data_IF_944229203792
#
_entry.id   IF_944229203792
#
_cell.length_a   1.000
_cell.length_b   1.000
_cell.length_c   1.000
_cell.angle_alpha   90.00
_cell.angle_beta   90.00
_cell.angle_gamma   90.00
#
_symmetry.space_group_name_H-M   'P 1'
#
loop_
_entity.id
_entity.type
_entity.pdbx_description
1 polymer ?
#
# COMPACT_ATOMS: atom_id res chain seq x y z
N UNK A 1 46.30 -0.33 44.85
CA UNK A 1 45.62 -1.62 44.56
C UNK A 1 44.81 -0.90 43.11
N UNK A 2 45.08 -1.61 42.04
CA UNK A 2 44.78 -1.28 40.90
C UNK A 2 43.53 -2.44 40.17
N UNK A 3 42.15 -0.93 40.53
CA UNK A 3 41.35 -2.32 39.40
C UNK A 3 41.66 -2.87 37.87
N UNK A 4 41.80 -3.88 37.67
CA UNK A 4 41.71 -4.43 36.48
C UNK A 4 40.47 -4.40 35.54
N UNK A 5 40.57 -3.18 34.85
CA UNK A 5 39.18 -3.28 33.94
C UNK A 5 39.33 -4.64 33.10
N UNK A 6 38.51 -5.58 33.19
CA UNK A 6 38.40 -6.95 32.50
C UNK A 6 37.67 -6.06 30.98
N UNK A 7 38.12 -5.98 29.82
CA UNK A 7 37.54 -5.82 28.48
C UNK A 7 36.14 -6.67 28.68
N UNK A 8 34.59 -6.45 28.24
CA UNK A 8 33.85 -7.43 27.78
C UNK A 8 34.64 -8.22 26.23
N UNK A 9 34.24 -9.51 26.58
CA UNK A 9 34.52 -10.35 25.65
C UNK A 9 33.81 -10.35 24.29
N UNK A 10 34.69 -9.46 23.22
CA UNK A 10 33.95 -9.59 21.55
C UNK A 10 33.07 -11.12 21.20
N UNK A 11 31.97 -10.81 21.47
CA UNK A 11 31.36 -12.19 20.85
C UNK A 11 31.33 -11.54 19.38
N UNK A 12 32.09 -12.99 18.77
CA UNK A 12 31.98 -12.29 17.23
C UNK A 12 30.97 -13.05 16.61
N UNK A 13 30.39 -12.19 16.17
CA UNK A 13 28.90 -12.48 15.33
C UNK A 13 28.62 -14.14 14.97
N UNK A 14 28.04 -14.62 15.11
CA UNK A 14 27.59 -16.30 13.85
C UNK A 14 27.37 -15.71 12.32
N UNK A 15 28.10 -15.43 11.76
CA UNK A 15 27.43 -15.26 10.28
C UNK A 15 27.23 -16.32 9.39
N UNK A 16 27.15 -17.99 10.07
CA UNK A 16 26.26 -18.63 9.42
C UNK A 16 24.70 -18.48 9.92
N UNK A 17 24.57 -18.42 11.42
CA UNK A 17 22.91 -18.24 11.89
C UNK A 17 22.76 -16.83 10.70
N UNK A 18 23.53 -15.87 11.12
CA UNK A 18 22.97 -14.37 10.20
C UNK A 18 22.64 -14.74 8.62
N UNK A 19 23.46 -15.28 8.02
CA UNK A 19 23.23 -16.00 6.57
C UNK A 19 22.13 -16.94 6.51
N UNK A 20 21.79 -18.00 7.66
CA UNK A 20 20.47 -18.38 7.53
C UNK A 20 19.66 -17.77 7.96
N UNK A 21 19.14 -16.89 8.48
CA UNK A 21 17.90 -16.24 8.87
C UNK A 21 17.66 -14.89 8.09
N UNK A 22 18.87 -14.28 6.90
CA UNK A 22 18.72 -13.54 5.71
C UNK A 22 17.89 -14.45 4.91
N UNK A 23 18.79 -15.66 4.36
CA UNK A 23 17.99 -16.68 3.44
C UNK A 23 16.27 -16.67 3.80
N UNK A 24 16.01 -17.02 5.39
CA UNK A 24 14.45 -17.18 5.53
C UNK A 24 13.49 -16.00 5.38
N UNK A 25 14.33 -14.76 5.82
CA UNK A 25 13.78 -13.85 5.68
C UNK A 25 13.43 -13.23 3.64
N UNK A 26 14.58 -13.91 2.99
CA UNK A 26 13.96 -13.81 1.72
C UNK A 26 13.43 -14.48 0.96
N UNK A 27 13.00 -15.70 1.55
CA UNK A 27 11.85 -17.01 1.05
C UNK A 27 10.65 -16.23 1.96
N UNK A 28 10.52 -15.61 2.80
CA UNK A 28 9.23 -15.64 3.73
C UNK A 28 8.18 -14.41 2.64
N UNK A 29 6.86 -15.19 1.93
CA UNK A 29 6.06 -14.54 1.26
C UNK A 29 5.15 -14.14 2.51
N UNK A 30 4.96 -12.86 2.71
CA UNK A 30 3.79 -12.05 3.19
C UNK A 30 2.64 -12.81 3.16
N UNK A 31 1.86 -12.60 3.62
CA UNK A 31 0.62 -13.40 3.36
C UNK A 31 -0.57 -12.23 3.63
N UNK A 32 -1.91 -11.79 2.60
CA UNK A 32 -2.15 -10.81 2.63
C UNK A 32 -3.61 -11.18 3.86
N UNK A 33 -3.70 -9.36 4.26
CA UNK A 33 -4.82 -9.48 5.05
C UNK A 33 -6.14 -10.33 4.74
N UNK A 34 -6.81 -10.66 5.67
CA UNK A 34 -7.88 -11.08 4.89
C UNK A 34 -9.19 -9.99 4.36
N UNK A 35 -9.94 -9.83 4.08
CA UNK A 35 -10.95 -8.96 3.11
C UNK A 35 -11.45 -8.07 4.89
N UNK A 36 -11.70 -6.97 4.80
CA UNK A 36 -12.17 -6.20 6.09
C UNK A 36 -14.01 -6.65 5.82
N UNK A 37 -14.89 -6.94 6.62
CA UNK A 37 -16.13 -7.10 6.56
C UNK A 37 -16.93 -5.74 5.83
N UNK A 38 -17.48 -6.12 5.35
CA UNK A 38 -18.76 -4.70 4.35
C UNK A 38 -18.78 -3.36 5.50
N UNK A 39 -19.34 -3.34 6.64
CA UNK A 39 -19.49 -2.64 7.42
C UNK A 39 -18.74 -1.47 8.01
N UNK A 40 -16.93 -2.16 7.72
CA UNK A 40 -16.15 -1.25 7.79
C UNK A 40 -15.84 0.16 6.94
N UNK A 41 -16.81 -0.38 5.86
CA UNK A 41 -16.78 0.75 4.80
C UNK A 41 -17.85 1.18 4.67
N UNK A 42 -19.14 1.26 5.72
CA UNK A 42 -20.36 1.23 5.33
C UNK A 42 -20.30 3.05 6.10
N UNK A 43 -19.89 3.12 7.04
CA UNK A 43 -19.62 5.25 7.52
C UNK A 43 -18.83 5.92 6.26
N UNK A 44 -18.14 4.97 5.73
CA UNK A 44 -16.78 6.01 4.61
C UNK A 44 -17.92 6.46 3.98
N UNK A 45 -18.72 5.54 2.90
CA UNK A 45 -19.52 6.27 1.77
C UNK A 45 -20.82 7.56 2.56
N UNK A 46 -21.25 7.49 3.34
CA UNK A 46 -21.66 8.91 3.81
C UNK A 46 -20.99 9.82 4.30
N UNK A 47 -19.49 9.67 4.31
CA UNK A 47 -18.39 10.93 4.32
C UNK A 47 -18.04 10.98 3.02
N UNK A 48 -17.97 10.23 2.23
CA UNK A 48 -17.58 10.82 1.09
C UNK A 48 -18.58 10.64 0.08
N UNK A 49 -19.29 11.03 -0.73
CA UNK A 49 -20.44 10.86 -1.39
C UNK A 49 -19.88 10.57 -3.21
N UNK A 50 -20.13 9.40 -3.80
CA UNK A 50 -19.29 9.36 -4.80
C UNK A 50 -18.51 7.74 -5.25
N UNK A 51 -17.74 8.10 -3.85
CA UNK A 51 -16.88 7.02 -3.79
C UNK A 51 -17.31 5.23 -3.46
N UNK A 52 -17.37 5.10 -4.51
CA UNK A 52 -18.19 3.41 -4.81
C UNK A 52 -16.88 2.63 -4.17
N UNK A 53 -16.36 2.55 -3.04
CA UNK A 53 -15.60 1.28 -2.22
C UNK A 53 -16.36 -0.18 -2.05
N UNK A 54 -17.97 0.13 -2.23
CA UNK A 54 -18.57 -1.61 -2.01
C UNK A 54 -18.26 -2.40 -2.83
N UNK A 55 -18.09 -1.51 -4.16
CA UNK A 55 -18.05 -2.99 -5.66
C UNK A 55 -16.28 -2.28 -6.03
N UNK A 56 -16.02 -2.60 -5.30
CA UNK A 56 -14.38 -1.97 -5.11
C UNK A 56 -13.77 -3.77 -5.03
N UNK A 57 -12.35 -4.01 -5.70
CA UNK A 57 -12.07 -5.35 -5.72
C UNK A 57 -10.66 -5.30 -4.88
N UNK A 58 -11.22 -6.45 -3.89
CA UNK A 58 -9.79 -6.33 -2.86
C UNK A 58 -9.15 -7.54 -2.76
N UNK A 59 -9.40 -8.23 -3.82
CA UNK A 59 -8.79 -9.54 -4.31
C UNK A 59 -6.73 -9.63 -4.76
N UNK A 60 -6.08 -9.82 -3.93
CA UNK A 60 -4.97 -9.51 -3.94
C UNK A 60 -4.43 -10.56 -5.37
N UNK A 61 -5.26 -11.64 -5.52
CA UNK A 61 -4.32 -13.40 -6.40
C UNK A 61 -4.61 -12.24 -7.75
N UNK A 62 -5.72 -10.93 -7.79
CA UNK A 62 -5.59 -10.29 -9.12
C UNK A 62 -4.86 -9.30 -9.39
N UNK A 63 -3.52 -9.48 -8.69
CA UNK A 63 -2.35 -8.46 -8.74
C UNK A 63 -1.25 -8.89 -9.25
N UNK A 64 -0.44 -8.49 -9.48
CA UNK A 64 1.13 -8.75 -10.00
C UNK A 64 1.74 -9.10 -8.91
N UNK A 65 2.26 -10.59 -8.33
CA UNK A 65 2.35 -10.71 -7.22
C UNK A 65 3.80 -10.57 -6.82
N UNK A 66 4.87 -9.49 -7.69
CA UNK A 66 5.93 -9.21 -7.50
C UNK A 66 5.76 -7.96 -6.06
N UNK A 67 4.79 -7.26 -7.30
CA UNK A 67 3.91 -5.92 -6.45
C UNK A 67 3.43 -6.08 -5.06
N UNK A 68 2.27 -7.09 -5.36
CA UNK A 68 1.66 -7.54 -3.92
C UNK A 68 2.70 -7.47 -2.23
N UNK A 69 4.07 -8.39 -2.83
CA UNK A 69 4.95 -8.41 -1.86
C UNK A 69 5.29 -6.92 -1.53
N UNK A 70 5.98 -6.19 -2.26
CA UNK A 70 6.70 -5.20 -1.58
C UNK A 70 5.23 -4.13 -1.17
N UNK A 71 3.60 -4.27 -1.51
CA UNK A 71 3.29 -3.55 -0.76
C UNK A 71 2.57 -4.11 0.64
N UNK A 72 2.51 -5.22 0.70
CA UNK A 72 2.79 -6.32 1.96
C UNK A 72 3.67 -5.65 2.77
N UNK A 73 4.94 -5.31 2.51
CA UNK A 73 5.84 -4.77 3.29
C UNK A 73 5.45 -2.97 3.81
N UNK A 74 4.95 -2.95 2.50
CA UNK A 74 5.27 -0.81 2.85
C UNK A 74 3.64 -1.36 4.14
N UNK A 75 2.70 -1.87 3.92
CA UNK A 75 1.58 -2.23 4.99
C UNK A 75 2.14 -2.81 5.99
N UNK A 76 3.25 -3.48 6.11
CA UNK A 76 3.30 -4.31 7.70
C UNK A 76 4.35 -2.85 8.36
N UNK A 77 5.40 -2.27 7.96
CA UNK A 77 6.04 -0.92 8.32
C UNK A 77 4.90 -0.10 8.65
N UNK A 78 4.00 0.34 7.63
CA UNK A 78 2.95 1.14 8.38
C UNK A 78 2.41 0.74 9.60
N UNK A 79 2.09 -0.44 9.62
CA UNK A 79 1.61 -1.23 11.06
C UNK A 79 2.65 -1.00 12.17
N UNK A 80 3.64 -0.66 12.02
CA UNK A 80 4.85 -1.03 13.03
C UNK A 80 4.87 0.67 13.42
N UNK A 81 4.59 1.52 12.75
CA UNK A 81 4.54 3.02 12.60
C UNK A 81 3.12 3.27 13.73
N UNK A 82 2.25 2.65 13.86
CA UNK A 82 0.94 2.68 14.31
C UNK A 82 0.10 2.77 13.42
N UNK A 83 0.27 2.91 12.00
CA UNK A 83 -0.81 3.25 11.20
C UNK A 83 -1.26 1.72 10.89
N UNK A 84 -2.38 1.15 11.16
CA UNK A 84 -2.73 0.18 9.98
C UNK A 84 -3.01 0.71 9.08
N UNK A 85 -3.33 -0.15 7.63
CA UNK A 85 -3.72 0.26 6.14
C UNK A 85 -4.52 -0.88 5.56
N UNK A 86 -5.54 -0.56 4.86
CA UNK A 86 -6.81 -1.57 4.40
C UNK A 86 -6.39 -1.19 3.25
N UNK A 87 -6.29 -2.26 2.33
CA UNK A 87 -7.15 -2.26 0.88
C UNK A 87 -8.19 -1.81 0.60
N UNK A 88 -8.52 -0.70 -0.37
CA UNK A 88 -9.54 0.25 -0.56
C UNK A 88 -10.11 -0.43 -1.76
N UNK A 89 -9.14 -0.93 -2.80
CA UNK A 89 -9.16 -0.96 -4.15
C UNK A 89 -7.66 -1.69 -4.36
N UNK A 90 -7.42 -2.90 -5.35
CA UNK A 90 -6.73 -3.51 -6.22
C UNK A 90 -6.97 -3.43 -7.49
N UNK A 91 -7.21 -4.96 -8.15
CA UNK A 91 -7.42 -5.09 -9.62
C UNK A 91 -8.64 -4.11 -9.96
N UNK A 92 -8.75 -3.05 -11.11
CA UNK A 92 -9.91 -2.32 -11.34
C UNK A 92 -10.18 -3.04 -13.13
N UNK A 93 -11.41 -3.45 -13.39
CA UNK A 93 -11.84 -4.04 -14.76
C UNK A 93 -11.82 -2.31 -15.50
N UNK A 94 -11.04 -2.92 -16.93
CA UNK A 94 -11.85 -1.74 -17.48
C UNK A 94 -13.42 -1.18 -18.02
N UNK A 95 -14.47 -2.25 -17.44
CA UNK A 95 -15.35 -1.45 -17.44
C UNK A 95 -16.14 -0.28 -16.54
N UNK A 96 -15.33 -0.97 -14.80
CA UNK A 96 -15.34 -0.12 -14.00
C UNK A 96 -14.48 0.93 -13.89
N UNK A 97 -13.19 0.98 -14.30
CA UNK A 97 -12.75 2.04 -14.77
C UNK A 97 -13.28 3.43 -15.40
N UNK A 98 -14.13 2.57 -16.36
CA UNK A 98 -15.17 3.58 -17.48
C UNK A 98 -16.29 4.15 -16.89
N UNK A 99 -16.36 3.57 -15.88
CA UNK A 99 -17.95 3.56 -15.00
C UNK A 99 -17.22 5.01 -14.03
N UNK A 100 -15.89 4.98 -13.10
CA UNK A 100 -15.96 5.48 -12.59
C UNK A 100 -15.09 7.13 -13.50
N UNK A 101 -14.54 6.83 -14.44
CA UNK A 101 -13.77 8.08 -15.22
C UNK A 101 -15.64 8.76 -15.88
N UNK A 102 -16.79 8.68 -16.14
CA UNK A 102 -18.21 8.88 -16.72
C UNK A 102 -18.49 9.88 -15.18
N UNK A 103 -17.90 9.38 -13.85
CA UNK A 103 -18.78 9.76 -12.85
C UNK A 103 -18.22 11.24 -12.78
N UNK A 104 -19.25 12.65 -12.17
CA UNK A 104 -19.12 13.63 -12.60
C UNK A 104 -18.03 14.38 -11.37
N UNK A 105 -17.46 13.50 -10.18
CA UNK A 105 -16.74 13.99 -9.73
C UNK A 105 -15.30 13.36 -9.80
N UNK A 106 -14.88 13.21 -11.03
CA UNK A 106 -13.79 13.31 -11.62
C UNK A 106 -12.75 12.43 -10.51
N UNK A 107 -13.23 11.26 -10.00
CA UNK A 107 -12.65 10.38 -9.19
C UNK A 107 -11.04 9.49 -9.82
N UNK A 108 -11.23 9.62 -11.40
CA UNK A 108 -9.93 9.40 -12.40
C UNK A 108 -10.03 10.43 -13.31
N UNK A 109 -8.73 10.81 -13.61
CA UNK A 109 -8.57 11.22 -14.82
C UNK A 109 -8.14 9.94 -15.94
N UNK A 110 -7.88 8.58 -15.80
CA UNK A 110 -6.86 7.69 -17.00
C UNK A 110 -8.87 6.73 -17.31
N UNK A 111 -8.92 7.12 -18.44
CA UNK A 111 -9.36 6.29 -19.56
C UNK A 111 -9.14 4.98 -19.55
N UNK A 112 -10.16 3.71 -19.78
CA UNK A 112 -9.88 2.29 -20.12
C UNK A 112 -8.41 1.67 -20.83
N UNK A 113 -7.78 0.83 -20.27
CA UNK A 113 -6.64 0.97 -20.57
C UNK A 113 -5.20 1.86 -20.02
N UNK A 114 -5.77 3.11 -19.24
CA UNK A 114 -4.61 3.65 -19.07
C UNK A 114 -4.21 3.77 -17.43
N UNK A 115 -5.04 3.29 -16.79
CA UNK A 115 -4.96 2.98 -15.40
C UNK A 115 -4.05 1.97 -14.95
N UNK A 116 -2.95 1.86 -14.19
CA UNK A 116 -2.05 1.04 -13.33
C UNK A 116 -2.97 -0.08 -12.96
N UNK A 117 -4.28 0.17 -12.25
CA UNK A 117 -4.83 -0.53 -11.50
C UNK A 117 -5.50 -1.51 -12.53
N UNK A 118 -5.38 -1.49 -13.47
CA UNK A 118 -6.04 -2.94 -14.72
C UNK A 118 -5.55 -4.23 -15.17
N UNK A 119 -4.09 -3.49 -14.53
CA UNK A 119 -3.03 -4.58 -14.80
C UNK A 119 -2.04 -5.02 -13.32
N UNK A 120 -2.81 -4.39 -12.45
CA UNK A 120 -2.76 -5.20 -10.87
C UNK A 120 -1.08 -4.55 -10.50
N UNK A 121 -0.86 -3.31 -10.93
CA UNK A 121 0.19 -2.89 -10.93
C UNK A 121 0.05 -1.61 -10.04
N UNK A 122 -1.31 -0.95 -9.03
CA UNK A 122 -1.78 0.24 -8.90
C UNK A 122 -2.40 -0.49 -6.96
N UNK A 123 -1.92 0.34 -6.21
CA UNK A 123 -3.41 0.03 -4.75
C UNK A 123 -3.75 1.28 -4.96
N UNK A 124 -4.97 1.49 -3.82
CA UNK A 124 -5.82 2.24 -2.85
C UNK A 124 -5.90 1.80 -1.92
N UNK A 125 -5.14 2.30 -0.92
CA UNK A 125 -5.08 2.12 0.82
C UNK A 125 -5.65 3.23 1.68
N UNK A 126 -6.38 2.34 2.50
CA UNK A 126 -6.68 3.69 3.62
C UNK A 126 -6.05 3.20 5.11
N UNK A 127 -6.13 4.39 6.10
CA UNK A 127 -5.56 4.04 7.07
C UNK A 127 -6.75 3.50 8.38
N UNK A 128 -6.78 2.56 9.09
CA UNK A 128 -7.70 1.94 9.68
C UNK A 128 -7.73 2.51 11.54
N UNK A 129 -8.53 2.91 12.41
CA UNK A 129 -8.52 3.46 13.64
C UNK A 129 -9.94 2.61 14.13
N UNK A 130 -9.39 1.99 14.96
CA UNK A 130 -10.65 1.66 16.16
C UNK A 130 -11.55 0.02 15.00
N UNK A 131 -11.23 -0.64 13.96
CA UNK A 131 -11.69 -1.07 12.95
C UNK A 131 -12.47 -0.11 11.83
N UNK A 132 -12.52 1.11 11.94
CA UNK A 132 -13.31 1.77 11.27
C UNK A 132 -12.04 2.17 10.04
N UNK A 133 -12.18 2.34 9.04
CA UNK A 133 -11.83 3.01 7.61
C UNK A 133 -12.13 4.40 7.84
N UNK A 134 -10.50 5.51 8.00
CA UNK A 134 -10.83 6.68 7.92
C UNK A 134 -10.19 7.54 6.72
N UNK A 135 -10.67 7.68 5.75
CA UNK A 135 -10.28 8.03 4.14
C UNK A 135 -10.60 9.23 4.42
N UNK A 136 -10.99 10.74 5.51
CA UNK A 136 -11.17 12.02 5.06
C UNK A 136 -9.29 12.62 5.79
N UNK A 137 -9.65 13.47 4.56
CA UNK A 137 -8.54 14.68 4.20
C UNK A 137 -8.41 15.43 5.06
N UNK A 138 -9.81 15.79 6.07
CA UNK A 138 -9.79 16.50 7.07
C UNK A 138 -9.57 16.09 8.45
N UNK A 139 -9.32 14.58 8.79
CA UNK A 139 -8.27 14.31 9.59
C UNK A 139 -7.32 14.20 9.56
N UNK A 140 -7.01 15.03 10.82
CA UNK A 140 -5.31 15.20 11.13
C UNK A 140 -4.85 14.25 11.43
N UNK A 141 -4.98 12.59 11.89
CA UNK A 141 -4.66 11.30 12.00
C UNK A 141 -4.35 11.05 10.45
N UNK A 142 -5.56 10.61 9.89
CA UNK A 142 -5.34 10.16 8.47
C UNK A 142 -4.42 10.77 7.50
N UNK A 143 -4.19 11.96 7.92
CA UNK A 143 -3.47 12.80 6.98
C UNK A 143 -2.01 12.58 7.27
N UNK A 144 -2.09 12.32 8.12
CA UNK A 144 -0.65 11.60 9.27
C UNK A 144 -0.07 10.70 8.47
N UNK A 145 -0.90 9.14 8.47
CA UNK A 145 -1.12 8.20 8.00
C UNK A 145 -1.02 8.11 7.28
N UNK A 146 -1.52 9.28 5.73
CA UNK A 146 -1.30 9.24 4.58
C UNK A 146 0.11 9.74 3.91
N UNK A 147 0.87 10.69 5.10
CA UNK A 147 2.42 11.03 4.62
C UNK A 147 2.85 9.96 4.71
N UNK A 148 2.77 9.40 5.67
CA UNK A 148 3.99 7.71 6.29
C UNK A 148 3.53 7.05 5.21
N UNK A 149 2.58 6.93 4.80
CA UNK A 149 2.55 6.16 3.60
C UNK A 149 3.24 5.95 2.16
N UNK A 150 3.45 7.42 2.13
CA UNK A 150 3.74 8.24 0.75
C UNK A 150 5.49 7.96 1.08
N UNK A 151 6.11 7.92 1.95
CA UNK A 151 7.51 7.96 2.80
C UNK A 151 7.62 6.37 2.74
N UNK A 152 7.28 5.49 3.00
CA UNK A 152 7.11 4.01 2.79
C UNK A 152 7.41 3.38 1.52
N UNK A 153 6.46 4.08 0.90
CA UNK A 153 5.91 3.73 -0.83
C UNK A 153 7.46 3.99 -1.65
N UNK A 154 7.73 5.04 -1.44
CA UNK A 154 8.76 5.75 -1.91
C UNK A 154 10.52 5.14 -1.09
N UNK A 155 10.27 4.91 -0.10
CA UNK A 155 11.38 4.11 0.35
C UNK A 155 11.79 2.91 -0.32
N UNK A 156 10.43 2.42 -0.78
CA UNK A 156 10.74 1.12 -1.78
C UNK A 156 10.81 1.22 -2.63
N UNK A 157 10.89 2.07 -3.65
CA UNK A 157 10.72 2.35 -4.92
C UNK A 157 9.64 2.60 -5.50
N UNK A 158 8.03 2.33 -4.95
CA UNK A 158 6.93 3.29 -5.43
C UNK A 158 6.89 4.25 -5.98
N UNK A 159 5.72 4.46 -6.10
CA UNK A 159 5.50 5.98 -6.78
C UNK A 159 3.74 6.14 -5.85
N UNK A 160 4.12 7.17 -4.98
CA UNK A 160 2.95 7.83 -4.49
C UNK A 160 1.90 8.67 -4.95
N UNK A 161 0.65 8.76 -5.31
CA UNK A 161 -0.19 9.72 -5.98
C UNK A 161 -0.28 10.94 -4.91
N UNK A 162 0.32 11.24 -3.44
CA UNK A 162 0.02 12.53 -3.05
C UNK A 162 0.92 13.27 -3.60
N UNK A 163 2.14 13.17 -4.56
CA UNK A 163 3.07 13.57 -4.66
C UNK A 163 2.71 14.33 -6.36
N UNK A 164 1.44 13.89 -6.87
CA UNK A 164 0.56 14.40 -7.92
C UNK A 164 -0.42 16.03 -7.54
N UNK A 165 -0.02 16.38 -9.15
CA UNK A 165 -0.96 17.73 -8.81
C UNK A 165 -2.45 17.53 -8.29
N UNK A 166 -3.01 16.16 -8.66
CA UNK A 166 -4.02 15.89 -8.28
C UNK A 166 -3.63 15.14 -7.19
N UNK A 167 -3.99 15.49 -5.97
CA UNK A 167 -3.23 14.75 -4.97
C UNK A 167 -4.53 13.23 -4.57
N UNK A 168 -4.00 12.39 -4.81
CA UNK A 168 -4.59 11.19 -4.37
C UNK A 168 -3.68 9.94 -3.33
N UNK A 169 -3.80 10.48 -2.22
CA UNK A 169 -2.98 10.34 -0.75
C UNK A 169 -3.36 9.03 -0.35
N UNK A 170 -3.78 7.93 -0.86
CA UNK A 170 -4.30 6.35 -0.69
C UNK A 170 -3.40 5.86 -1.99
N UNK A 171 -3.47 6.40 -2.96
CA UNK A 171 -2.91 5.85 -4.11
C UNK A 171 -1.35 5.49 -3.74
N UNK A 172 -0.48 3.95 -4.57
CA UNK A 172 0.50 3.63 -4.56
C UNK A 172 0.37 2.43 -5.48
N UNK A 173 1.83 3.14 -6.49
CA UNK A 173 1.64 2.08 -8.05
C UNK A 173 3.21 2.26 -8.54
N UNK A 174 3.43 0.81 -8.83
CA UNK A 174 4.51 0.67 -9.51
C UNK A 174 5.10 1.49 -10.66
N UNK A 175 6.43 2.33 -9.71
CA UNK A 175 6.97 3.57 -11.23
C UNK A 175 6.78 3.33 -12.33
N UNK A 176 7.07 4.26 -13.53
CA UNK A 176 7.45 3.81 -15.02
C UNK A 176 6.21 3.94 -15.76
N UNK A 177 6.35 4.15 -17.11
CA UNK A 177 5.10 3.81 -18.00
C UNK A 177 4.70 2.40 -17.93
N UNK A 178 2.98 2.42 -18.24
CA UNK A 178 2.34 1.13 -18.79
C UNK A 178 3.15 0.93 -19.82
N UNK A 179 3.55 1.49 -21.11
CA UNK A 179 4.34 0.80 -21.93
C UNK A 179 5.80 0.08 -21.64
N UNK A 180 6.56 0.68 -20.48
CA UNK A 180 7.34 -0.18 -20.33
C UNK A 180 7.14 -0.96 -19.22
N UNK A 181 6.67 -0.75 -18.27
CA UNK A 181 5.87 -2.20 -18.02
C UNK A 181 5.54 -3.30 -18.29
N UNK A 182 4.56 -3.07 -19.24
CA UNK A 182 4.39 -4.34 -19.92
C UNK A 182 4.84 -4.93 -21.14
N UNK A 183 5.97 -4.45 -21.44
CA UNK A 183 6.81 -4.86 -22.39
C UNK A 183 6.63 -4.50 -23.70
N UNK A 184 5.43 -3.66 -24.15
CA UNK A 184 4.83 -3.13 -25.43
C UNK A 184 5.99 -2.41 -26.01
N UNK A 185 6.57 -2.52 -27.43
CA UNK A 185 7.24 -1.98 -27.79
C UNK A 185 7.00 -0.76 -28.94
#
# INVERSE_FOLDING_TARGET
MGRYYQRPEYVVPDYQQAARIKQTLLEEKLVPPPPLPPLAFTDVQVQMPGLDIIHANRDWSRMNPVFVQTVLRVMATMKARGFAMVLLEGYRSPARQDALAAQSNHVTQAKGGQSKHQYGLAVDLAPMRNGKVVISERDAWAMQAYQALGEEAQAVGLTWGGNWSFKDFGHIEQPGSLKVLLGKK
#
